data_IF_747300622530
#
_entry.id   IF_747300622530
#
_cell.length_a   1.000
_cell.length_b   1.000
_cell.length_c   1.000
_cell.angle_alpha   90.00
_cell.angle_beta   90.00
_cell.angle_gamma   90.00
#
_symmetry.space_group_name_H-M   'P 1'
#
loop_
_entity.id
_entity.type
_entity.pdbx_description
1 polymer ?
#
# COMPACT_ATOMS: atom_id res chain seq x y z
N UNK A 1 -26.50 21.91 27.10
CA UNK A 1 -26.23 20.78 26.95
C UNK A 1 -24.68 20.56 27.51
N UNK A 2 -24.60 19.88 28.59
CA UNK A 2 -23.26 20.28 29.57
C UNK A 2 -22.21 19.73 28.80
N UNK A 3 -20.90 20.17 28.94
CA UNK A 3 -19.56 20.19 28.62
C UNK A 3 -18.97 19.18 29.04
N UNK A 4 -19.44 17.97 30.10
CA UNK A 4 -18.95 16.73 30.79
C UNK A 4 -19.56 15.61 30.06
N UNK A 5 -20.71 16.09 28.98
CA UNK A 5 -20.95 14.37 28.34
C UNK A 5 -20.01 14.70 26.67
N UNK A 6 -19.47 15.69 26.46
CA UNK A 6 -18.30 16.00 25.14
C UNK A 6 -16.77 15.32 25.78
N UNK A 7 -16.62 14.98 27.29
CA UNK A 7 -15.59 14.23 27.68
C UNK A 7 -15.75 13.06 27.98
N UNK A 8 -16.81 12.45 28.12
CA UNK A 8 -17.14 11.25 28.37
C UNK A 8 -17.09 10.55 26.64
N UNK A 9 -17.57 11.15 26.05
CA UNK A 9 -17.75 10.58 24.44
C UNK A 9 -16.44 10.50 23.99
N UNK A 10 -15.31 11.61 24.17
CA UNK A 10 -14.15 11.52 23.97
C UNK A 10 -13.09 10.48 24.64
N UNK A 11 -13.52 9.75 25.77
CA UNK A 11 -12.98 9.04 26.93
C UNK A 11 -13.34 7.53 26.34
N UNK A 12 -14.62 7.50 26.20
CA UNK A 12 -15.63 6.15 25.48
C UNK A 12 -15.23 5.99 24.09
N UNK A 13 -14.99 6.84 23.38
CA UNK A 13 -14.04 6.28 22.23
C UNK A 13 -12.97 5.50 21.64
N UNK A 14 -12.28 5.67 23.11
CA UNK A 14 -10.54 5.06 22.54
C UNK A 14 -10.02 3.40 22.95
N UNK A 15 -11.85 2.57 22.62
CA UNK A 15 -11.24 0.72 23.41
C UNK A 15 -12.93 -0.01 22.89
N UNK A 16 -13.67 1.26 22.48
CA UNK A 16 -15.40 0.18 22.23
C UNK A 16 -14.91 -0.24 20.33
N UNK A 17 -14.38 0.11 19.61
CA UNK A 17 -14.12 -0.56 18.07
C UNK A 17 -13.56 -1.71 18.12
N UNK A 18 -12.28 -2.20 18.39
CA UNK A 18 -11.54 -3.35 18.12
C UNK A 18 -12.46 -3.96 19.59
N UNK A 19 -12.35 -3.73 20.87
CA UNK A 19 -12.90 -4.59 21.60
C UNK A 19 -14.26 -5.24 21.62
N UNK A 20 -14.80 -4.61 20.44
CA UNK A 20 -16.17 -5.28 20.30
C UNK A 20 -16.10 -5.72 19.46
N UNK A 21 -15.20 -5.40 18.21
CA UNK A 21 -15.24 -6.50 17.22
C UNK A 21 -14.70 -7.78 17.71
N UNK A 22 -13.81 -8.15 18.53
CA UNK A 22 -12.85 -9.23 19.34
C UNK A 22 -14.00 -9.42 20.42
N UNK A 23 -14.54 -9.21 21.21
CA UNK A 23 -15.03 -10.14 22.33
C UNK A 23 -15.71 -11.44 22.22
N UNK A 24 -16.51 -11.55 20.93
CA UNK A 24 -17.74 -12.14 19.97
C UNK A 24 -17.34 -13.45 19.83
N UNK A 25 -16.55 -14.72 19.90
CA UNK A 25 -16.34 -15.76 19.93
C UNK A 25 -16.61 -17.04 19.56
N UNK A 26 -17.98 -16.94 19.16
CA UNK A 26 -18.96 -18.33 19.29
C UNK A 26 -19.76 -18.35 17.94
N UNK A 27 -20.32 -19.19 17.63
CA UNK A 27 -20.83 -19.44 16.47
C UNK A 27 -22.54 -18.14 16.49
N UNK A 28 -22.82 -18.14 17.99
CA UNK A 28 -24.08 -16.91 18.00
C UNK A 28 -23.50 -15.63 17.81
N UNK A 29 -22.60 -15.88 18.01
CA UNK A 29 -21.40 -14.29 17.91
C UNK A 29 -21.33 -13.59 16.33
N UNK A 30 -21.02 -13.87 15.45
CA UNK A 30 -20.81 -13.34 13.86
C UNK A 30 -21.90 -12.75 13.85
N UNK A 31 -23.09 -13.30 14.28
CA UNK A 31 -24.54 -12.05 13.95
C UNK A 31 -24.60 -10.88 15.15
N UNK A 32 -23.69 -10.98 16.05
CA UNK A 32 -23.71 -10.06 16.94
C UNK A 32 -22.25 -9.19 16.59
N UNK A 33 -21.61 -9.70 15.77
CA UNK A 33 -20.29 -9.22 15.81
C UNK A 33 -20.75 -8.02 14.31
N UNK A 34 -21.61 -8.48 13.59
CA UNK A 34 -22.47 -7.91 12.58
C UNK A 34 -23.13 -6.71 12.83
N UNK A 35 -23.98 -7.27 14.11
CA UNK A 35 -24.85 -6.53 14.34
C UNK A 35 -23.72 -5.00 15.32
N UNK A 36 -22.94 -5.39 16.11
CA UNK A 36 -21.65 -4.15 16.53
C UNK A 36 -21.23 -3.33 15.57
N UNK A 37 -20.82 -4.05 14.81
CA UNK A 37 -20.19 -3.01 13.77
C UNK A 37 -21.43 -2.10 13.34
N UNK A 38 -22.35 -2.78 12.60
CA UNK A 38 -23.14 -1.89 12.28
C UNK A 38 -23.62 -0.57 12.97
N UNK A 39 -23.72 -1.08 14.39
CA UNK A 39 -23.93 0.20 15.17
C UNK A 39 -22.85 1.02 15.43
N UNK A 40 -21.61 0.51 15.44
CA UNK A 40 -20.56 1.56 15.61
C UNK A 40 -20.88 2.93 14.43
N UNK A 41 -20.99 1.88 13.19
CA UNK A 41 -21.39 2.49 11.45
C UNK A 41 -22.13 3.06 11.80
N UNK A 42 -23.21 3.67 12.68
CA UNK A 42 -24.63 3.95 12.60
C UNK A 42 -24.32 5.03 13.43
N UNK A 43 -23.37 4.92 14.50
CA UNK A 43 -22.90 6.40 15.47
C UNK A 43 -22.35 6.88 14.49
N UNK A 44 -21.13 6.25 13.65
CA UNK A 44 -20.20 7.21 12.83
C UNK A 44 -20.96 7.90 11.89
N UNK A 45 -22.26 7.66 11.48
CA UNK A 45 -23.46 7.79 10.19
C UNK A 45 -23.84 9.47 11.15
N UNK A 46 -24.04 8.79 12.37
CA UNK A 46 -25.06 9.95 13.10
C UNK A 46 -24.15 11.16 13.35
N UNK A 47 -23.22 11.42 13.65
CA UNK A 47 -21.66 12.09 13.81
C UNK A 47 -21.29 12.94 12.61
N UNK A 48 -21.18 11.87 11.90
CA UNK A 48 -20.79 12.42 10.12
C UNK A 48 -21.63 13.28 9.49
N UNK A 49 -22.90 12.80 9.72
CA UNK A 49 -24.26 13.32 9.14
C UNK A 49 -24.68 14.79 9.93
N UNK A 50 -24.49 14.70 11.00
CA UNK A 50 -24.46 16.16 11.95
C UNK A 50 -23.14 17.39 11.80
N UNK A 51 -22.32 16.70 11.04
CA UNK A 51 -21.46 17.76 10.57
C UNK A 51 -21.05 18.76 9.42
N UNK A 52 -22.20 18.31 8.45
CA UNK A 52 -22.45 18.91 7.10
C UNK A 52 -22.87 20.48 7.17
N UNK A 53 -21.64 20.95 6.59
CA UNK A 53 -21.54 22.19 6.43
C UNK A 53 -22.71 23.40 6.07
N UNK A 54 -23.30 24.56 6.70
CA UNK A 54 -24.56 25.15 6.66
C UNK A 54 -23.81 25.86 5.14
N UNK A 55 -24.58 25.74 4.12
CA UNK A 55 -25.03 25.95 2.90
C UNK A 55 -24.78 25.33 1.53
N UNK A 56 -24.69 23.62 1.42
CA UNK A 56 -24.69 23.28 0.73
C UNK A 56 -25.70 22.64 0.05
N UNK A 57 -25.83 22.50 -0.93
CA UNK A 57 -27.54 21.89 -1.53
C UNK A 57 -27.68 20.44 -1.65
N UNK A 58 -28.77 19.84 -1.10
CA UNK A 58 -29.07 18.49 -0.47
C UNK A 58 -29.00 17.01 -1.66
N UNK A 59 -28.13 18.05 -3.19
CA UNK A 59 -28.09 16.44 -3.60
C UNK A 59 -26.26 16.39 -3.99
N UNK A 60 -26.07 17.05 -3.48
CA UNK A 60 -24.29 16.80 -3.43
C UNK A 60 -24.20 15.79 -2.15
N UNK A 61 -25.09 15.95 -0.78
CA UNK A 61 -25.37 15.90 0.22
C UNK A 61 -25.63 13.94 0.41
N UNK A 62 -26.70 13.81 -0.92
CA UNK A 62 -27.04 12.51 -1.47
C UNK A 62 -26.15 11.60 -1.82
N UNK A 63 -25.26 12.23 -2.92
CA UNK A 63 -23.79 11.31 -3.50
C UNK A 63 -22.94 10.66 -2.19
N UNK A 64 -22.33 11.95 -1.40
CA UNK A 64 -21.68 11.43 -0.48
C UNK A 64 -21.90 10.40 0.56
N UNK A 65 -23.49 10.60 0.77
CA UNK A 65 -23.95 9.94 2.11
C UNK A 65 -24.02 8.55 1.56
N UNK A 66 -24.82 8.43 0.16
CA UNK A 66 -24.81 6.82 -0.40
C UNK A 66 -23.08 6.56 -0.49
N UNK A 67 -22.63 7.16 -0.84
CA UNK A 67 -20.72 6.75 -1.19
C UNK A 67 -20.29 6.27 0.60
N UNK A 68 -20.36 7.21 1.47
CA UNK A 68 -20.24 6.38 2.61
C UNK A 68 -20.98 5.45 3.59
N UNK A 69 -22.20 5.21 2.85
CA UNK A 69 -23.29 4.26 3.77
C UNK A 69 -22.71 3.00 2.92
N UNK A 70 -22.22 2.60 1.45
CA UNK A 70 -21.59 2.15 0.86
C UNK A 70 -20.53 1.95 1.25
N UNK A 71 -19.82 2.39 1.46
CA UNK A 71 -18.38 2.27 1.65
C UNK A 71 -18.40 1.38 3.26
N UNK A 72 -18.66 2.01 4.24
CA UNK A 72 -18.62 1.38 5.54
C UNK A 72 -19.25 0.01 5.13
N UNK A 73 -20.31 -0.34 4.69
CA UNK A 73 -21.04 -1.86 4.35
C UNK A 73 -19.60 -2.79 4.33
N UNK A 74 -19.54 -2.19 3.04
CA UNK A 74 -18.07 -3.09 2.32
C UNK A 74 -17.15 -2.80 3.36
N UNK A 75 -16.80 -2.38 3.82
CA UNK A 75 -15.76 -2.65 4.90
C UNK A 75 -15.84 -3.05 6.05
N UNK A 76 -16.86 -3.29 6.36
CA UNK A 76 -17.56 -4.25 7.40
C UNK A 76 -17.48 -5.42 7.06
N UNK A 77 -17.87 -5.87 5.90
CA UNK A 77 -18.16 -6.96 5.17
C UNK A 77 -16.63 -8.08 5.04
N UNK A 78 -15.85 -7.16 4.60
CA UNK A 78 -14.46 -7.46 4.63
C UNK A 78 -13.95 -7.35 5.97
N UNK A 79 -14.07 -6.48 7.06
CA UNK A 79 -13.06 -6.47 7.99
C UNK A 79 -13.86 -8.14 8.80
N UNK A 80 -15.29 -8.37 8.86
CA UNK A 80 -16.18 -9.61 9.27
C UNK A 80 -15.25 -10.46 8.41
N UNK A 81 -15.02 -11.12 7.33
CA UNK A 81 -14.13 -11.97 6.77
C UNK A 81 -12.75 -12.04 7.39
N UNK A 82 -12.56 -11.23 7.62
CA UNK A 82 -11.22 -11.17 8.18
C UNK A 82 -10.82 -11.32 9.79
N UNK A 83 -12.16 -11.51 10.60
CA UNK A 83 -11.87 -11.09 11.86
C UNK A 83 -11.23 -11.96 13.09
N UNK A 84 -11.51 -13.13 12.58
CA UNK A 84 -10.72 -14.56 13.80
C UNK A 84 -9.06 -14.01 12.86
N UNK A 85 -8.35 -13.67 12.03
CA UNK A 85 -7.12 -13.44 12.06
C UNK A 85 -6.60 -11.96 12.86
N UNK A 86 -7.42 -10.86 12.74
CA UNK A 86 -7.33 -10.08 13.57
C UNK A 86 -7.14 -10.37 15.45
N UNK A 87 -8.18 -11.11 15.64
CA UNK A 87 -8.69 -11.48 16.62
C UNK A 87 -7.26 -12.23 17.47
N UNK A 88 -6.36 -13.35 16.32
CA UNK A 88 -5.53 -13.87 17.20
C UNK A 88 -4.26 -12.95 16.79
N UNK A 89 -3.98 -12.11 16.31
CA UNK A 89 -2.75 -10.87 16.14
C UNK A 89 -3.02 -10.23 17.48
N UNK A 90 -3.97 -9.74 18.12
CA UNK A 90 -4.22 -9.40 19.24
C UNK A 90 -4.35 -9.76 20.50
N UNK A 91 -4.57 -11.01 20.53
CA UNK A 91 -4.57 -12.22 21.48
C UNK A 91 -2.92 -11.91 22.79
N UNK A 92 -2.05 -11.49 21.62
CA UNK A 92 -0.50 -11.22 21.98
C UNK A 92 0.14 -9.63 21.93
N UNK A 93 -0.85 -9.09 21.86
CA UNK A 93 -0.84 -7.44 22.29
C UNK A 93 -0.75 -7.05 23.73
N UNK A 94 0.04 -5.91 24.40
CA UNK A 94 -0.47 -5.26 25.19
C UNK A 94 -1.29 -4.47 25.16
N UNK A 95 -1.84 -3.83 26.37
CA UNK A 95 -2.25 -3.18 26.35
C UNK A 95 -2.20 -1.82 25.30
N UNK A 96 -1.14 -1.53 25.80
CA UNK A 96 -0.30 -0.29 25.11
C UNK A 96 -0.34 -0.65 23.60
N UNK A 97 -0.24 -1.61 23.53
CA UNK A 97 -0.10 -1.97 21.55
C UNK A 97 -1.56 -1.98 21.43
N UNK A 98 -2.51 -2.51 21.85
CA UNK A 98 -3.96 -2.45 21.55
C UNK A 98 -4.23 -0.88 20.92
N UNK A 99 -3.95 -0.09 22.50
CA UNK A 99 -4.74 1.47 22.54
C UNK A 99 -3.60 2.01 20.78
N UNK A 100 -2.85 1.47 20.32
CA UNK A 100 -2.24 2.38 19.31
C UNK A 100 -3.02 1.56 18.01
N UNK A 101 -3.23 0.47 17.85
CA UNK A 101 -4.03 -0.17 16.72
C UNK A 101 -5.50 0.66 16.56
N UNK A 102 -5.58 1.00 17.36
CA UNK A 102 -7.36 1.84 17.89
C UNK A 102 -7.02 3.00 16.97
N UNK A 103 -5.81 3.75 17.58
CA UNK A 103 -5.82 5.00 16.72
C UNK A 103 -5.80 5.08 15.64
N UNK A 104 -4.78 3.37 14.93
CA UNK A 104 -4.71 3.66 13.58
C UNK A 104 -5.58 3.39 12.68
N UNK A 105 -6.89 2.48 13.45
CA UNK A 105 -8.01 1.84 12.99
C UNK A 105 -8.61 3.52 12.59
N UNK A 106 -8.61 4.30 13.73
CA UNK A 106 -9.60 5.68 12.81
C UNK A 106 -8.88 5.81 12.20
N UNK A 107 -6.98 6.14 11.75
CA UNK A 107 -6.58 6.76 10.58
C UNK A 107 -6.81 6.00 9.47
N UNK A 108 -7.47 4.62 9.28
CA UNK A 108 -7.48 3.55 8.04
C UNK A 108 -9.17 4.05 8.03
N UNK A 109 -9.97 4.50 8.92
CA UNK A 109 -11.29 4.94 8.44
C UNK A 109 -11.35 5.94 8.02
N UNK A 110 -11.00 7.19 8.37
CA UNK A 110 -10.65 8.13 7.63
C UNK A 110 -10.14 7.89 5.97
N UNK A 111 -9.71 7.25 5.53
CA UNK A 111 -9.55 6.65 3.97
C UNK A 111 -10.55 5.82 3.65
N UNK A 112 -11.14 5.26 4.44
CA UNK A 112 -12.28 4.40 4.21
C UNK A 112 -13.59 5.42 3.58
N UNK A 113 -13.84 6.30 4.69
CA UNK A 113 -15.10 6.83 3.88
C UNK A 113 -14.74 7.87 2.83
N UNK A 114 -13.98 8.45 2.53
CA UNK A 114 -13.48 9.40 1.23
C UNK A 114 -13.22 8.58 0.05
N UNK A 115 -12.96 7.19 0.28
CA UNK A 115 -12.63 6.23 -1.01
C UNK A 115 -13.44 6.21 -2.16
N UNK A 116 -13.36 7.02 -3.26
CA UNK A 116 -14.15 6.51 -4.33
C UNK A 116 -14.79 5.53 -5.07
N UNK A 117 -13.45 4.53 -5.18
CA UNK A 117 -13.07 2.86 -5.39
C UNK A 117 -13.67 1.90 -4.36
N UNK A 118 -14.84 1.36 -4.67
CA UNK A 118 -15.21 0.74 -3.55
C UNK A 118 -14.73 -0.63 -3.47
N UNK A 119 -14.19 -1.38 -4.43
CA UNK A 119 -13.38 -2.30 -4.28
C UNK A 119 -12.04 -2.26 -3.76
N UNK A 120 -12.09 -1.27 -3.63
CA UNK A 120 -10.05 -0.47 -2.45
C UNK A 120 -10.49 -0.76 -1.18
N UNK A 121 -11.42 -0.74 -0.93
CA UNK A 121 -12.19 -1.28 0.40
C UNK A 121 -11.40 -2.69 0.83
N UNK A 122 -11.28 -3.57 0.12
CA UNK A 122 -10.81 -4.44 0.62
C UNK A 122 -9.00 -4.99 0.56
N UNK A 123 -8.38 -3.86 -0.06
CA UNK A 123 -6.77 -3.77 0.12
C UNK A 123 -7.12 -2.66 1.24
N UNK A 124 -7.76 -1.69 1.70
CA UNK A 124 -7.50 -0.71 3.01
C UNK A 124 -7.38 -1.80 4.11
N UNK A 125 -8.76 -2.78 4.09
CA UNK A 125 -8.82 -4.19 5.24
C UNK A 125 -7.59 -4.97 5.24
N UNK A 126 -7.40 -5.60 4.09
CA UNK A 126 -5.96 -5.94 3.92
C UNK A 126 -4.83 -5.08 5.22
N UNK A 127 -4.48 -3.96 4.62
CA UNK A 127 -3.75 -3.12 5.32
C UNK A 127 -4.26 -3.09 6.68
N UNK A 128 -4.85 -2.96 7.45
CA UNK A 128 -5.29 -2.98 8.77
C UNK A 128 -5.17 -4.11 9.53
N UNK A 129 -5.16 -5.80 8.40
CA UNK A 129 -4.94 -6.70 9.10
C UNK A 129 -3.32 -7.04 9.31
N UNK A 130 -2.57 -6.37 7.88
CA UNK A 130 -1.37 -6.13 8.01
C UNK A 130 -0.97 -5.00 9.47
N UNK A 131 -1.50 -4.35 10.23
CA UNK A 131 -1.18 -3.05 10.86
C UNK A 131 -1.60 -4.35 12.51
N UNK A 132 -2.71 -5.08 12.40
CA UNK A 132 -2.62 -5.78 13.64
C UNK A 132 -1.31 -6.71 13.32
N UNK A 133 -0.76 -7.39 12.91
CA UNK A 133 0.23 -8.68 12.65
C UNK A 133 1.64 -7.63 13.38
N UNK A 134 1.57 -6.88 13.12
CA UNK A 134 3.32 -5.82 13.30
C UNK A 134 3.31 -5.64 14.82
N UNK A 135 4.16 -5.74 15.87
CA UNK A 135 3.96 -5.37 16.75
C UNK A 135 4.56 -4.04 17.41
N UNK A 136 5.26 -3.43 16.29
CA UNK A 136 5.82 -1.66 16.10
C UNK A 136 5.36 -0.64 14.81
N UNK A 137 4.31 -0.46 14.79
CA UNK A 137 3.84 0.60 13.65
C UNK A 137 3.83 2.36 13.84
N UNK A 138 4.43 2.65 13.03
CA UNK A 138 4.46 4.48 12.96
C UNK A 138 3.55 5.02 12.33
N UNK A 139 2.79 5.71 12.89
CA UNK A 139 1.78 6.52 12.50
C UNK A 139 2.26 7.25 10.91
N UNK A 140 3.24 7.59 11.01
CA UNK A 140 4.00 8.35 9.77
C UNK A 140 3.76 7.20 8.51
N UNK A 141 4.26 5.59 9.05
CA UNK A 141 4.46 4.79 7.74
C UNK A 141 2.85 4.51 7.26
N UNK A 142 2.03 4.10 8.39
CA UNK A 142 0.83 3.98 7.99
C UNK A 142 0.25 5.17 7.14
N UNK A 143 0.30 6.36 7.43
CA UNK A 143 -0.60 7.29 6.85
C UNK A 143 0.54 7.46 5.04
N UNK A 144 1.73 7.61 5.29
CA UNK A 144 2.64 7.07 3.97
C UNK A 144 1.96 5.88 3.27
N UNK A 145 1.47 4.77 3.53
CA UNK A 145 1.68 3.77 3.29
C UNK A 145 -0.67 4.11 2.37
N UNK A 146 -1.28 4.49 3.36
CA UNK A 146 -2.58 4.41 2.73
C UNK A 146 -2.49 5.80 1.74
N UNK A 147 -1.93 6.89 2.29
CA UNK A 147 -1.70 7.73 1.31
C UNK A 147 -1.53 7.54 -0.49
N UNK A 148 -0.62 6.45 -0.24
CA UNK A 148 -0.29 6.02 -1.62
C UNK A 148 -1.19 5.23 -2.32
N UNK A 149 -1.56 4.23 -1.57
CA UNK A 149 -3.04 3.39 -1.59
C UNK A 149 -4.46 4.18 -2.22
N UNK A 150 -4.05 5.89 -1.49
CA UNK A 150 -5.27 6.44 -1.74
C UNK A 150 -5.15 6.62 -3.17
N UNK A 151 -4.11 7.32 -3.82
CA UNK A 151 -3.61 7.53 -5.35
C UNK A 151 -3.14 6.73 -6.21
N UNK A 152 -3.77 5.78 -5.94
CA UNK A 152 -4.01 4.57 -6.95
C UNK A 152 -4.96 4.57 -7.36
N UNK A 153 -5.02 4.46 -8.70
CA UNK A 153 -6.64 3.64 -9.15
C UNK A 153 -6.20 1.93 -8.92
N UNK A 154 -7.53 1.38 -9.51
CA UNK A 154 -7.69 0.03 -9.30
C UNK A 154 -6.62 -0.41 -10.99
N UNK A 155 -6.52 0.56 -12.29
CA UNK A 155 -5.49 0.25 -12.99
C UNK A 155 -4.29 0.06 -12.44
N UNK A 156 -3.51 0.92 -11.99
CA UNK A 156 -2.34 1.00 -11.52
C UNK A 156 -1.94 -0.14 -10.61
N UNK A 157 -3.07 -0.85 -9.60
CA UNK A 157 -2.87 -1.78 -8.81
C UNK A 157 -2.39 -3.05 -9.66
N UNK A 158 -3.47 -3.08 -10.67
CA UNK A 158 -3.52 -4.24 -11.57
C UNK A 158 -2.59 -4.69 -12.08
N UNK A 159 -1.61 -3.11 -12.58
CA UNK A 159 -0.61 -3.14 -13.29
C UNK A 159 0.56 -3.53 -12.33
N UNK A 160 -0.09 -3.16 -11.10
CA UNK A 160 1.38 -3.23 -9.88
C UNK A 160 1.46 -5.14 -9.40
N UNK A 161 -0.13 -5.39 -9.86
CA UNK A 161 -0.12 -6.83 -9.08
C UNK A 161 0.62 -7.67 -10.69
N UNK A 162 0.51 -7.57 -11.40
CA UNK A 162 0.78 -8.21 -13.11
C UNK A 162 2.57 -7.82 -12.65
N UNK A 163 2.91 -6.66 -12.52
CA UNK A 163 4.69 -6.29 -12.06
C UNK A 163 5.08 -7.30 -11.26
N UNK A 164 4.37 -7.62 -9.92
CA UNK A 164 4.93 -8.20 -8.78
C UNK A 164 4.63 -9.72 -9.52
N UNK A 165 3.63 -10.35 -9.68
CA UNK A 165 3.01 -11.64 -10.20
C UNK A 165 4.16 -12.10 -10.91
N UNK A 166 4.49 -11.29 -12.23
CA UNK A 166 5.18 -12.00 -13.67
C UNK A 166 6.77 -12.20 -12.78
N UNK A 167 7.11 -11.78 -11.67
CA UNK A 167 8.44 -12.33 -11.46
C UNK A 167 7.99 -12.48 -10.12
N UNK A 168 8.01 -12.47 -9.30
CA UNK A 168 7.60 -13.54 -7.45
C UNK A 168 6.95 -14.28 -7.53
N UNK A 169 5.86 -15.20 -8.17
CA UNK A 169 4.79 -16.05 -8.33
C UNK A 169 5.31 -16.95 -9.16
N UNK A 170 5.45 -17.98 -9.10
CA UNK A 170 6.02 -19.36 -9.81
C UNK A 170 4.88 -19.96 -10.28
N UNK A 171 3.76 -20.08 -10.16
CA UNK A 171 3.03 -20.91 -10.76
C UNK A 171 2.60 -20.35 -12.29
N UNK A 172 1.86 -21.51 -13.46
CA UNK A 172 2.57 -21.53 -14.57
C UNK A 172 1.19 -21.69 -15.47
N UNK A 173 -0.03 -22.09 -14.59
CA UNK A 173 -1.31 -22.53 -15.26
C UNK A 173 -1.77 -21.06 -15.84
N UNK A 174 -1.73 -20.13 -15.67
CA UNK A 174 -2.60 -18.92 -15.86
C UNK A 174 -2.14 -17.54 -15.19
N UNK A 175 -0.92 -17.58 -16.48
CA UNK A 175 -0.25 -16.20 -16.38
C UNK A 175 -1.03 -15.22 -17.00
N UNK A 176 -1.62 -14.16 -16.28
CA UNK A 176 -2.38 -12.45 -16.69
C UNK A 176 -0.90 -12.00 -17.28
N UNK A 177 -1.49 -11.24 -18.63
CA UNK A 177 -0.32 -10.63 -19.23
C UNK A 177 -0.57 -9.17 -18.90
N UNK A 178 0.16 -8.53 -19.78
CA UNK A 178 -0.57 -7.10 -19.75
C UNK A 178 -1.78 -6.65 -20.64
N UNK A 179 -1.79 -7.20 -22.01
CA UNK A 179 -2.96 -7.93 -22.43
C UNK A 179 -4.21 -7.73 -21.76
N UNK A 180 -4.12 -8.54 -20.99
CA UNK A 180 -5.13 -9.19 -20.19
C UNK A 180 -5.95 -7.75 -19.57
N UNK A 181 -4.84 -6.82 -18.38
CA UNK A 181 -4.81 -5.77 -17.81
C UNK A 181 -4.90 -5.00 -18.79
N UNK A 182 -4.53 -4.57 -19.98
CA UNK A 182 -5.12 -3.47 -20.60
C UNK A 182 -6.85 -3.87 -21.27
N UNK A 183 -7.15 -4.87 -21.50
CA UNK A 183 -8.68 -5.31 -21.89
C UNK A 183 -9.64 -4.93 -20.65
N UNK A 184 -9.06 -5.42 -19.50
CA UNK A 184 -10.30 -5.41 -18.43
C UNK A 184 -10.43 -4.39 -18.07
N UNK A 185 -9.23 -3.07 -18.22
CA UNK A 185 -9.41 -1.95 -17.80
C UNK A 185 -9.74 -0.87 -18.78
N UNK A 186 -9.72 -1.53 -20.21
CA UNK A 186 -10.51 -0.51 -21.75
C UNK A 186 -9.55 0.26 -21.82
N UNK A 187 -7.86 0.15 -21.42
CA UNK A 187 -7.14 1.36 -22.07
C UNK A 187 -6.06 0.13 -22.96
N UNK A 188 -5.54 1.89 -23.53
CA UNK A 188 -4.73 1.76 -24.61
C UNK A 188 -3.06 1.13 -24.05
N UNK A 189 -2.32 0.93 -25.45
CA UNK A 189 -0.69 0.27 -24.44
C UNK A 189 -0.11 1.58 -24.25
N UNK A 190 -0.59 2.84 -24.53
CA UNK A 190 0.24 4.43 -24.49
C UNK A 190 -0.47 4.79 -23.11
N UNK A 191 -1.69 4.45 -22.99
CA UNK A 191 -2.18 4.66 -21.44
C UNK A 191 -1.44 3.58 -20.50
N UNK A 192 -1.63 2.17 -20.47
CA UNK A 192 -0.82 1.23 -19.70
C UNK A 192 1.06 2.13 -19.25
N UNK A 193 1.72 2.38 -20.37
CA UNK A 193 2.74 2.51 -20.37
C UNK A 193 2.75 4.37 -19.45
N UNK A 194 1.92 5.07 -19.52
CA UNK A 194 1.55 6.15 -18.87
C UNK A 194 1.64 6.34 -17.00
N UNK A 195 0.36 4.60 -16.96
CA UNK A 195 0.20 3.86 -15.59
C UNK A 195 1.68 3.38 -14.96
N UNK A 196 2.61 2.98 -16.21
CA UNK A 196 3.62 2.18 -15.70
C UNK A 196 4.85 3.52 -14.79
N UNK A 197 4.93 4.56 -15.50
CA UNK A 197 5.30 5.52 -15.44
C UNK A 197 4.70 6.56 -13.87
N UNK A 198 3.84 6.41 -13.67
CA UNK A 198 3.00 7.09 -12.84
C UNK A 198 3.61 6.06 -11.54
N UNK A 199 3.77 4.79 -11.56
CA UNK A 199 4.21 3.90 -10.36
C UNK A 199 5.30 4.21 -9.94
N UNK A 200 6.20 4.66 -11.41
CA UNK A 200 7.96 4.85 -11.12
C UNK A 200 7.96 6.38 -10.18
N UNK A 201 7.24 6.91 -10.64
CA UNK A 201 7.07 8.54 -9.76
C UNK A 201 7.07 8.51 -8.66
N UNK A 202 5.78 7.44 -8.03
CA UNK A 202 5.35 7.19 -6.93
C UNK A 202 6.45 6.38 -6.19
N UNK A 203 7.02 5.86 -7.07
CA UNK A 203 8.50 4.91 -6.04
C UNK A 203 8.02 3.57 -5.55
N UNK A 204 7.03 2.94 -6.33
CA UNK A 204 6.71 1.77 -6.39
C UNK A 204 7.32 0.92 -7.31
N UNK A 205 7.56 1.51 -8.32
CA UNK A 205 8.71 1.11 -9.32
C UNK A 205 9.92 1.94 -9.47
N UNK A 206 10.97 1.06 -9.73
CA UNK A 206 12.42 1.64 -10.07
C UNK A 206 12.74 1.34 -11.27
N UNK A 207 13.88 1.79 -11.85
CA UNK A 207 14.73 1.29 -12.89
C UNK A 207 15.83 0.51 -12.65
N UNK A 208 16.30 -0.40 -13.36
CA UNK A 208 17.28 -1.10 -13.51
C UNK A 208 18.44 -0.31 -12.64
N UNK A 209 18.58 0.93 -13.77
CA UNK A 209 19.83 1.71 -13.51
C UNK A 209 19.88 2.26 -11.95
N UNK A 210 19.02 2.56 -11.51
CA UNK A 210 19.01 3.21 -9.69
C UNK A 210 19.73 1.89 -8.52
N UNK A 211 18.73 0.69 -9.64
CA UNK A 211 19.77 -0.36 -8.96
C UNK A 211 21.23 -0.93 -9.00
N UNK A 212 21.43 -0.57 -9.91
CA UNK A 212 23.04 -0.77 -10.64
C UNK A 212 24.12 0.26 -10.80
N UNK A 213 23.54 1.13 -10.15
CA UNK A 213 24.58 2.49 -10.33
C UNK A 213 25.79 2.17 -9.83
N UNK A 214 25.48 1.59 -8.24
CA UNK A 214 26.91 1.83 -8.08
C UNK A 214 28.08 0.71 -8.60
N UNK A 215 27.09 -0.40 -8.74
CA UNK A 215 27.67 -1.18 -10.04
C UNK A 215 28.48 -1.06 -11.21
N UNK A 216 27.71 -0.42 -11.96
CA UNK A 216 28.21 0.77 -13.08
C UNK A 216 29.35 2.21 -12.88
N UNK A 217 29.09 2.69 -11.63
CA UNK A 217 30.25 3.25 -11.15
C UNK A 217 31.59 2.84 -11.02
N UNK A 218 31.58 1.96 -10.22
CA UNK A 218 32.27 0.71 -9.81
C UNK A 218 33.19 0.41 -11.28
N UNK A 219 32.29 -0.18 -11.99
CA UNK A 219 33.19 -0.57 -13.60
C UNK A 219 33.29 0.71 -14.01
N UNK A 220 33.22 1.72 -14.41
CA UNK A 220 33.70 2.98 -15.05
C UNK A 220 35.08 3.56 -13.89
N UNK A 221 34.89 3.77 -12.84
CA UNK A 221 35.78 3.72 -12.20
C UNK A 221 37.69 2.83 -12.24
N UNK A 222 36.88 1.40 -12.58
CA UNK A 222 37.92 0.78 -13.20
C UNK A 222 38.15 0.83 -14.49
N UNK A 223 37.54 1.37 -15.16
CA UNK A 223 37.94 1.66 -16.51
C UNK A 223 38.46 3.12 -16.50
N UNK A 224 38.35 3.81 -16.19
CA UNK A 224 39.28 5.07 -15.74
C UNK A 224 40.49 4.88 -15.13
N UNK A 225 40.95 3.77 -14.27
CA UNK A 225 42.24 3.22 -13.70
C UNK A 225 42.96 2.41 -14.65
N UNK A 226 42.13 1.55 -15.66
CA UNK A 226 43.24 0.95 -16.76
C UNK A 226 43.31 2.13 -17.99
N UNK A 227 42.71 3.35 -18.18
CA UNK A 227 43.19 4.01 -18.93
C UNK A 227 44.55 4.94 -18.18
N UNK A 228 44.38 5.44 -17.00
CA UNK A 228 45.25 6.29 -16.57
C UNK A 228 46.71 5.60 -16.73
N UNK A 229 46.78 4.27 -16.32
CA UNK A 229 47.66 3.32 -16.34
C UNK A 229 47.96 2.93 -17.87
N UNK A 230 47.08 2.89 -18.51
CA UNK A 230 48.03 3.05 -20.26
C UNK A 230 48.34 4.30 -21.12
N UNK A 231 47.83 5.59 -20.43
CA UNK A 231 48.54 6.67 -20.58
C UNK A 231 49.39 7.07 -20.22
N UNK A 232 49.44 6.59 -18.54
CA UNK A 232 51.26 6.52 -17.60
C UNK A 232 52.22 5.03 -18.36
N UNK A 233 51.67 4.48 -18.94
CA UNK A 233 52.83 3.73 -19.71
C UNK A 233 52.86 4.04 -21.12
N UNK A 234 51.89 4.67 -21.65
CA UNK A 234 52.39 5.43 -23.28
C UNK A 234 53.47 6.22 -22.98
N UNK A 235 53.17 7.27 -22.40
CA UNK A 235 54.07 8.41 -21.90
C UNK A 235 55.39 8.62 -21.29
N UNK A 236 55.65 7.18 -20.56
CA UNK A 236 57.26 7.16 -19.92
C UNK A 236 57.74 6.46 -21.03
N UNK A 237 58.94 6.96 -21.25
CA UNK A 237 59.77 6.73 -22.81
C UNK A 237 60.76 5.58 -22.15
N UNK A 238 60.30 5.05 -21.00
CA UNK A 238 61.49 3.95 -20.35
C UNK A 238 60.41 2.77 -20.92
N UNK A 239 59.31 2.45 -20.75
CA UNK A 239 58.30 1.82 -20.94
C UNK A 239 58.43 0.87 -21.92
N UNK A 240 59.00 0.05 -22.75
CA UNK A 240 59.24 -1.04 -23.44
C UNK A 240 58.48 -2.40 -23.56
N UNK A 241 57.29 -2.28 -22.94
CA UNK A 241 56.46 -3.43 -23.01
C UNK A 241 55.34 -3.31 -23.83
N UNK A 242 54.27 -3.90 -24.58
CA UNK A 242 53.44 -3.79 -25.00
C UNK A 242 51.75 -3.08 -24.20
N UNK A 243 51.13 -2.05 -24.65
CA UNK A 243 50.46 -1.65 -24.06
C UNK A 243 49.12 -2.26 -24.04
N UNK A 244 48.18 -2.13 -22.44
CA UNK A 244 47.16 -2.60 -21.82
C UNK A 244 46.18 -2.69 -23.18
N UNK A 245 45.07 -3.67 -23.25
CA UNK A 245 44.57 -3.59 -24.07
C UNK A 245 43.03 -2.49 -23.32
N UNK A 246 42.35 -1.64 -24.02
CA UNK A 246 41.21 -0.79 -23.37
C UNK A 246 39.96 -1.80 -24.23
N UNK A 247 39.10 -1.64 -22.99
CA UNK A 247 37.64 -2.44 -23.54
C UNK A 247 36.29 -1.18 -23.20
N UNK A 248 35.61 -1.35 -23.36
CA UNK A 248 34.08 -0.32 -23.41
C UNK A 248 33.71 -0.82 -21.87
N UNK A 249 33.13 -0.14 -21.00
CA UNK A 249 32.47 -0.85 -19.86
C UNK A 249 31.41 -1.02 -20.08
N UNK A 250 31.51 -2.33 -19.02
CA UNK A 250 29.90 -3.10 -19.48
C UNK A 250 28.63 -2.24 -18.47
N UNK A 251 28.05 -2.14 -18.95
CA UNK A 251 27.10 -1.26 -18.21
C UNK A 251 25.53 -2.22 -17.83
N UNK A 252 25.85 -2.35 -16.44
CA UNK A 252 24.43 -3.18 -16.32
C UNK A 252 22.62 -2.18 -16.39
N UNK A 253 22.74 -0.89 -16.32
CA UNK A 253 21.59 -0.25 -16.14
C UNK A 253 21.07 -0.66 -17.84
N UNK A 254 19.78 -0.70 -17.13
CA UNK A 254 18.62 -0.64 -18.23
C UNK A 254 17.37 0.37 -17.61
N UNK A 255 16.78 1.19 -18.71
CA UNK A 255 15.03 1.58 -18.32
C UNK A 255 14.26 0.92 -18.24
N UNK A 256 14.69 -0.15 -18.03
CA UNK A 256 13.60 -1.26 -17.87
C UNK A 256 12.83 -1.26 -16.56
N UNK A 257 11.39 -0.65 -16.28
CA UNK A 257 10.72 -1.03 -15.13
C UNK A 257 11.04 -2.36 -14.59
N UNK A 258 11.37 -2.42 -13.08
CA UNK A 258 10.81 -2.93 -11.86
C UNK A 258 10.59 -2.64 -10.47
N UNK A 259 10.25 -3.58 -10.01
CA UNK A 259 9.64 -3.14 -8.70
C UNK A 259 10.36 -2.77 -7.53
N UNK A 260 10.45 -1.50 -7.49
CA UNK A 260 11.32 -1.29 -5.91
C UNK A 260 10.98 -2.46 -4.82
N UNK A 261 11.70 -2.02 -3.45
CA UNK A 261 11.27 -2.78 -2.32
C UNK A 261 10.51 -2.07 -1.91
N UNK A 262 10.20 -0.71 -1.52
CA UNK A 262 9.36 -0.24 -1.33
C UNK A 262 7.99 -0.70 -1.83
N UNK A 263 7.80 -0.66 -2.96
CA UNK A 263 7.08 -1.47 -3.88
C UNK A 263 6.61 -3.12 -3.80
N UNK A 264 7.59 -3.52 -3.24
CA UNK A 264 7.05 -4.63 -2.74
C UNK A 264 6.67 -4.77 -1.75
N UNK A 265 7.46 -4.28 -0.55
CA UNK A 265 6.53 -3.99 0.58
C UNK A 265 5.46 -3.38 0.76
N UNK A 266 5.08 -2.60 0.12
CA UNK A 266 3.77 -2.04 -0.46
C UNK A 266 3.00 -3.32 -0.83
N UNK A 267 2.86 -4.20 -1.78
CA UNK A 267 2.06 -5.04 -2.54
C UNK A 267 1.72 -6.40 -1.00
N UNK A 268 2.67 -6.55 -0.05
CA UNK A 268 2.78 -7.67 0.73
C UNK A 268 1.78 -7.45 1.28
N UNK A 269 1.53 -5.52 1.99
CA UNK A 269 0.73 -5.15 3.17
C UNK A 269 -0.65 -4.82 2.89
N UNK A 270 -0.54 -4.55 1.30
CA UNK A 270 -1.94 -4.49 0.86
C UNK A 270 -2.48 -5.60 0.04
N UNK A 271 -2.16 -6.02 -0.92
CA UNK A 271 -2.68 -7.13 -2.10
C UNK A 271 -2.79 -8.74 -1.36
N UNK A 272 -1.77 -9.39 -0.37
CA UNK A 272 -2.22 -10.42 0.25
C UNK A 272 -1.81 -11.38 -0.92
N UNK A 273 -0.93 -11.13 -1.64
CA UNK A 273 -0.54 -11.77 -3.32
C UNK A 273 0.61 -13.09 -2.55
N UNK A 274 0.96 -13.18 -1.11
CA UNK A 274 1.79 -14.26 -0.91
C UNK A 274 1.16 -15.20 0.24
N UNK A 275 0.11 -15.59 0.17
CA UNK A 275 -0.33 -16.22 1.10
C UNK A 275 -1.30 -17.01 0.29
N UNK A 276 -1.56 -17.30 -1.12
CA UNK A 276 -2.20 -18.15 -2.04
C UNK A 276 -0.71 -19.53 -2.36
#
# INVERSE_FOLDING_TARGET
>A
MNRDKRKDLKESGKGLALETVLTVGSDTAADIAKESITSIVGDMLVDSASSLIPGVSGAVQGYKRARFERNIRTFTEELHSKIEEIRVNLEHKTDQQKEKIDQLFNFVMDYVIDEQQEDKIQYMVNGFVNITEHEQVSDDFILTYYDVLKELRMVDISVLRLMYSSRFIFDQEARETFHDVMERHGISYEQYESVRRNLLRIGLLTTKTDLNITDDLDEIVKKFKELHTYLDKLTNPRYKGSLPKLKEPKLKSKENLEMSKFGRDFVRFFLDLDKE
#
